data_IF_403263810149
#
_entry.id   IF_403263810149
#
_cell.length_a   1.000
_cell.length_b   1.000
_cell.length_c   1.000
_cell.angle_alpha   90.00
_cell.angle_beta   90.00
_cell.angle_gamma   90.00
#
_symmetry.space_group_name_H-M   'P 1'
#
loop_
_entity.id
_entity.type
_entity.pdbx_description
1 polymer ?
#
# COMPACT_ATOMS: atom_id res chain seq x y z
N UNK A 1 -68.01 20.17 -11.47
CA UNK A 1 -66.90 19.97 -11.83
C UNK A 1 -65.48 19.80 -11.06
N UNK A 2 -65.52 18.56 -10.59
CA UNK A 2 -64.55 18.46 -9.39
C UNK A 2 -63.12 18.13 -10.14
N UNK A 3 -62.10 18.70 -10.33
CA UNK A 3 -60.51 18.59 -10.87
C UNK A 3 -59.66 17.92 -10.11
N UNK A 4 -59.88 16.87 -10.00
CA UNK A 4 -58.50 15.98 -9.31
C UNK A 4 -57.14 15.99 -10.06
N UNK A 5 -56.34 16.69 -8.96
CA UNK A 5 -54.84 16.86 -9.59
C UNK A 5 -54.09 15.73 -8.97
N UNK A 6 -53.71 14.59 -9.87
CA UNK A 6 -52.81 13.84 -9.67
C UNK A 6 -51.42 14.34 -9.59
N UNK A 7 -50.66 14.50 -8.30
CA UNK A 7 -49.23 14.64 -7.63
C UNK A 7 -48.51 13.76 -8.02
N UNK A 8 -47.55 13.84 -9.25
CA UNK A 8 -46.53 12.66 -9.44
C UNK A 8 -45.37 13.20 -8.86
N UNK A 9 -45.25 12.63 -7.97
CA UNK A 9 -43.95 12.69 -7.01
C UNK A 9 -42.63 11.78 -7.96
N UNK A 10 -41.56 12.54 -8.49
CA UNK A 10 -40.31 11.80 -9.02
C UNK A 10 -39.45 11.71 -7.69
N UNK A 11 -39.27 10.70 -7.53
CA UNK A 11 -38.01 10.24 -6.42
C UNK A 11 -36.86 10.12 -7.41
N UNK A 12 -35.44 11.28 -7.15
CA UNK A 12 -34.71 11.26 -7.91
C UNK A 12 -33.52 10.02 -7.07
N UNK A 13 -33.37 9.08 -7.50
CA UNK A 13 -32.47 8.08 -6.76
C UNK A 13 -31.09 8.44 -6.79
N UNK A 14 -30.18 9.32 -6.24
CA UNK A 14 -28.91 9.40 -7.00
C UNK A 14 -28.09 8.20 -6.47
N UNK A 15 -27.31 7.29 -7.78
CA UNK A 15 -26.43 6.22 -7.31
C UNK A 15 -25.70 6.51 -6.77
N UNK A 16 -24.94 6.89 -5.85
CA UNK A 16 -23.49 7.06 -5.55
C UNK A 16 -22.65 5.64 -6.11
N UNK A 17 -22.44 6.26 -7.09
CA UNK A 17 -21.13 5.39 -7.46
C UNK A 17 -19.99 5.20 -6.40
N UNK A 18 -19.64 4.33 -5.85
CA UNK A 18 -18.53 4.48 -4.82
C UNK A 18 -17.58 3.66 -5.93
N UNK A 19 -16.43 4.35 -6.15
CA UNK A 19 -15.20 3.46 -6.84
C UNK A 19 -14.73 2.20 -5.93
N UNK A 20 -15.19 1.10 -6.64
CA UNK A 20 -14.82 -0.04 -6.23
C UNK A 20 -13.41 -0.61 -5.90
N UNK A 21 -12.67 -0.71 -4.28
CA UNK A 21 -11.25 -1.27 -5.10
C UNK A 21 -11.18 -2.46 -5.36
N UNK A 22 -10.07 -2.95 -6.63
CA UNK A 22 -9.93 -4.08 -7.25
C UNK A 22 -8.76 -4.80 -6.99
N UNK A 23 -8.15 -4.57 -6.11
CA UNK A 23 -6.93 -4.90 -5.35
C UNK A 23 -6.08 -4.61 -4.30
N UNK A 24 -5.38 -5.43 -3.95
CA UNK A 24 -4.25 -5.00 -2.74
C UNK A 24 -3.99 -3.88 -3.34
N UNK A 25 -3.14 -2.64 -1.71
CA UNK A 25 -1.90 -2.17 -1.99
C UNK A 25 -1.52 -1.32 -0.59
N UNK A 26 -0.78 -1.10 -0.32
CA UNK A 26 0.25 -0.68 0.56
C UNK A 26 -0.68 0.60 1.01
N UNK A 27 -1.45 0.97 2.46
CA UNK A 27 -2.22 1.99 3.04
C UNK A 27 -1.38 2.47 4.30
N UNK A 28 -0.41 1.85 4.97
CA UNK A 28 0.24 2.65 5.51
C UNK A 28 1.88 2.19 5.57
N UNK A 29 2.80 3.18 6.00
CA UNK A 29 4.09 3.24 6.09
C UNK A 29 5.07 3.53 6.94
N UNK A 30 4.95 2.74 7.61
CA UNK A 30 6.23 3.89 9.21
C UNK A 30 7.92 3.75 8.67
N UNK A 31 8.68 4.31 8.85
CA UNK A 31 9.79 4.57 9.57
C UNK A 31 9.95 5.43 10.76
N UNK A 32 10.12 5.16 11.59
CA UNK A 32 10.38 5.82 13.10
C UNK A 32 11.40 5.27 13.58
N UNK A 33 12.23 6.06 15.00
CA UNK A 33 13.37 5.82 15.24
C UNK A 33 13.77 4.30 15.92
N UNK A 34 14.98 4.19 15.14
CA UNK A 34 15.13 3.02 15.27
C UNK A 34 15.20 1.89 14.19
N UNK A 35 13.96 0.77 15.01
CA UNK A 35 13.59 -0.02 14.63
C UNK A 35 11.85 -0.11 14.30
N UNK A 36 11.67 1.17 14.72
CA UNK A 36 9.82 1.29 14.75
C UNK A 36 9.45 1.39 13.60
N UNK A 37 9.39 0.31 12.70
CA UNK A 37 9.32 -0.01 11.39
C UNK A 37 8.09 -1.02 10.82
N UNK A 38 7.66 -0.38 9.75
CA UNK A 38 6.01 -1.32 9.39
C UNK A 38 5.76 -0.94 8.06
N UNK A 39 5.37 -1.73 7.27
CA UNK A 39 4.05 -1.69 5.63
C UNK A 39 3.02 -2.81 6.36
N UNK A 40 2.14 -1.18 5.82
CA UNK A 40 0.66 -2.38 5.81
C UNK A 40 -0.24 -2.44 4.67
N UNK A 41 -0.03 -3.21 4.66
CA UNK A 41 -1.25 -3.49 3.06
C UNK A 41 -2.76 -4.27 3.54
N UNK A 42 -3.65 -3.14 2.50
CA UNK A 42 -5.36 -2.91 3.11
C UNK A 42 -5.67 -4.20 1.96
N UNK A 43 -6.46 -4.77 2.04
CA UNK A 43 -7.51 -5.45 1.19
C UNK A 43 -9.00 -4.70 1.15
N UNK A 44 -9.53 -3.61 0.03
CA UNK A 44 -10.48 -2.93 0.16
C UNK A 44 -11.29 -3.65 -0.66
N UNK A 45 -11.34 -4.97 -1.17
CA UNK A 45 -11.93 -6.05 -1.87
C UNK A 45 -13.16 -6.39 -1.04
N UNK A 46 -14.51 -7.10 -2.15
CA UNK A 46 -15.37 -7.61 -1.26
C UNK A 46 -15.09 -8.75 -0.56
N UNK A 47 -13.59 -9.52 -1.14
CA UNK A 47 -13.60 -11.10 -0.94
C UNK A 47 -11.96 -10.86 0.13
N UNK A 48 -11.96 -12.00 0.55
CA UNK A 48 -10.32 -12.30 1.22
C UNK A 48 -9.91 -13.09 0.30
N UNK A 49 -8.71 -12.32 0.18
CA UNK A 49 -7.23 -12.79 -0.23
C UNK A 49 -6.23 -13.30 0.14
N UNK A 50 -5.93 -14.48 -0.54
CA UNK A 50 -4.52 -15.43 -0.10
C UNK A 50 -3.52 -14.52 -0.67
N UNK A 51 -2.42 -14.48 -0.33
CA UNK A 51 -1.41 -14.05 -0.29
C UNK A 51 -0.21 -14.87 -1.25
N UNK A 52 -0.45 -16.22 -1.19
CA UNK A 52 0.06 -16.80 -1.52
C UNK A 52 0.89 -16.89 -3.30
N UNK A 53 -0.15 -15.70 -3.84
CA UNK A 53 0.71 -15.16 -4.94
C UNK A 53 1.06 -14.03 -5.03
N UNK A 54 0.85 -13.70 -3.86
CA UNK A 54 1.87 -12.03 -3.99
C UNK A 54 3.17 -11.81 -2.95
N UNK A 55 3.86 -11.05 -3.39
CA UNK A 55 5.35 -10.71 -2.69
C UNK A 55 5.44 -9.06 -2.62
N UNK A 56 6.30 -8.73 -1.60
CA UNK A 56 6.99 -7.74 -1.68
C UNK A 56 8.24 -7.38 -2.07
N UNK A 57 8.92 -7.55 -3.07
CA UNK A 57 9.86 -7.10 -3.62
C UNK A 57 10.43 -5.92 -3.02
N UNK A 58 11.68 -5.74 -3.10
CA UNK A 58 12.46 -4.81 -2.74
C UNK A 58 13.81 -4.23 -3.54
N UNK A 59 14.02 -3.24 -3.21
CA UNK A 59 15.75 -2.57 -3.19
C UNK A 59 16.11 -2.23 -2.50
N UNK A 60 17.58 -2.08 -2.01
CA UNK A 60 18.10 -1.60 -0.90
C UNK A 60 18.86 -0.02 -1.44
N UNK A 61 18.46 0.94 -1.64
CA UNK A 61 18.79 2.09 -1.59
C UNK A 61 19.07 2.29 -3.36
N UNK A 62 20.01 2.44 -3.86
CA UNK A 62 20.50 2.58 -5.41
C UNK A 62 20.38 0.68 -6.04
N UNK A 63 19.49 0.46 -6.63
CA UNK A 63 19.23 -0.55 -7.43
C UNK A 63 20.50 -1.26 -8.06
N UNK A 64 21.57 -2.32 -8.61
CA UNK A 64 22.06 -2.94 -9.15
C UNK A 64 21.83 -2.78 -10.50
N UNK A 65 20.41 -3.23 -10.80
CA UNK A 65 19.84 -2.67 -12.08
C UNK A 65 18.63 -1.68 -12.08
N UNK A 66 18.47 -0.93 -12.34
CA UNK A 66 17.20 -0.06 -12.40
C UNK A 66 15.82 -0.65 -13.11
N UNK A 67 15.11 -0.36 -12.50
CA UNK A 67 13.63 -0.94 -12.38
C UNK A 67 13.67 -2.72 -11.97
N UNK A 68 14.53 -3.12 -11.64
CA UNK A 68 14.88 -4.80 -10.93
C UNK A 68 14.87 -4.95 -9.56
N UNK A 69 13.97 -5.44 -9.16
CA UNK A 69 14.16 -6.00 -7.51
C UNK A 69 15.33 -6.83 -7.18
N UNK A 70 15.83 -6.68 -6.19
CA UNK A 70 17.60 -7.26 -5.96
C UNK A 70 16.58 -8.24 -4.79
N UNK A 71 15.39 -8.15 -4.04
CA UNK A 71 14.72 -9.16 -2.89
C UNK A 71 13.86 -9.42 -3.25
N UNK A 72 13.43 -10.79 -2.78
CA UNK A 72 12.20 -11.48 -3.17
C UNK A 72 11.42 -11.79 -1.69
N UNK A 73 10.99 -10.73 -1.04
CA UNK A 73 10.03 -11.02 0.14
C UNK A 73 8.78 -11.65 0.08
N UNK A 74 8.32 -12.93 0.43
CA UNK A 74 7.26 -13.47 0.15
C UNK A 74 6.84 -13.06 2.03
N UNK A 75 5.19 -13.55 1.60
CA UNK A 75 4.13 -13.28 2.74
C UNK A 75 4.44 -14.68 3.36
N UNK A 76 4.37 -15.00 4.85
CA UNK A 76 4.18 -15.88 5.48
C UNK A 76 2.95 -17.35 4.60
N UNK A 77 3.39 -18.92 4.66
CA UNK A 77 2.69 -19.52 4.13
C UNK A 77 0.95 -19.83 4.89
N UNK A 78 0.07 -19.30 3.98
CA UNK A 78 -0.94 -19.34 4.80
C UNK A 78 -1.78 -18.05 4.66
N UNK A 79 -1.20 -16.91 4.72
CA UNK A 79 -1.36 -15.85 4.95
C UNK A 79 -2.58 -15.29 4.16
N UNK A 80 -3.46 -14.52 4.44
CA UNK A 80 -4.90 -14.13 4.32
C UNK A 80 -4.90 -13.03 4.85
N UNK A 81 -5.56 -11.98 3.86
CA UNK A 81 -6.38 -10.65 4.20
C UNK A 81 -7.96 -10.97 3.73
N UNK A 82 -8.24 -10.65 5.01
CA UNK A 82 -10.05 -10.54 4.81
C UNK A 82 -10.84 -9.38 4.09
N UNK A 83 -11.80 -9.54 3.68
CA UNK A 83 -12.18 -8.23 3.24
C UNK A 83 -12.61 -7.18 3.87
N UNK A 84 -11.61 -5.83 3.74
CA UNK A 84 -12.16 -4.56 4.40
C UNK A 84 -10.74 -5.04 5.76
N UNK A 85 -9.70 -6.18 5.57
CA UNK A 85 -8.79 -6.01 6.87
C UNK A 85 -7.50 -5.24 6.20
N UNK A 86 -6.56 -5.46 6.93
CA UNK A 86 -5.20 -4.93 6.80
C UNK A 86 -4.23 -6.29 6.90
N UNK A 87 -2.65 -6.25 6.66
CA UNK A 87 -1.73 -6.91 6.54
C UNK A 87 -0.73 -6.39 7.34
N UNK A 88 -0.22 -6.45 8.05
CA UNK A 88 1.00 -5.42 9.10
C UNK A 88 2.28 -6.47 9.06
N UNK A 89 3.65 -5.95 8.43
CA UNK A 89 4.85 -6.52 8.75
C UNK A 89 5.68 -5.29 9.30
N UNK A 90 6.17 -6.15 10.46
CA UNK A 90 6.96 -5.03 11.27
C UNK A 90 8.35 -6.06 11.36
N UNK A 91 9.30 -4.28 11.56
CA UNK A 91 10.54 -4.77 12.27
C UNK A 91 10.38 -5.96 13.07
N UNK A 92 11.13 -6.94 13.33
CA UNK A 92 10.92 -7.84 14.92
C UNK A 92 11.55 -7.21 16.35
N UNK A 93 12.38 -6.39 16.17
CA UNK A 93 12.82 -5.21 16.93
C UNK A 93 11.92 -3.98 17.16
N UNK A 94 10.77 -3.84 16.60
CA UNK A 94 9.97 -2.54 16.95
C UNK A 94 9.51 -2.91 17.96
N UNK A 95 8.96 -1.54 18.76
CA UNK A 95 8.55 -1.51 19.89
C UNK A 95 7.05 -2.56 20.20
N UNK A 96 6.62 -3.08 21.48
CA UNK A 96 5.60 -3.86 21.80
C UNK A 96 4.19 -3.25 20.81
N UNK A 97 3.85 -2.34 21.27
CA UNK A 97 2.64 -1.97 20.20
C UNK A 97 2.32 -1.56 18.85
N UNK A 98 3.39 -1.58 18.03
CA UNK A 98 3.97 -1.90 16.75
C UNK A 98 3.35 -3.67 16.65
N UNK A 99 4.62 -4.61 17.44
CA UNK A 99 4.79 -5.76 17.12
C UNK A 99 3.49 -6.59 17.49
N UNK A 100 2.37 -5.78 17.79
CA UNK A 100 0.73 -6.36 18.90
C UNK A 100 0.16 -6.68 17.36
N UNK A 101 0.41 -5.36 16.24
CA UNK A 101 -0.49 -5.43 15.04
C UNK A 101 0.05 -6.20 13.92
N UNK A 102 1.12 -6.79 14.47
CA UNK A 102 2.04 -7.23 12.91
C UNK A 102 1.71 -8.89 13.38
N UNK A 103 1.05 -9.22 11.79
CA UNK A 103 0.86 -10.34 11.38
C UNK A 103 2.11 -11.02 10.70
N UNK A 104 3.38 -10.68 10.59
CA UNK A 104 4.38 -11.11 9.79
C UNK A 104 5.68 -10.12 10.49
N UNK A 105 6.56 -10.82 10.73
CA UNK A 105 8.12 -10.05 10.96
C UNK A 105 9.29 -9.77 9.44
N UNK A 106 9.52 -9.23 9.42
CA UNK A 106 10.54 -9.10 8.61
C UNK A 106 11.84 -7.96 9.17
N UNK A 107 12.93 -8.51 8.75
CA UNK A 107 14.33 -7.60 9.59
C UNK A 107 14.86 -6.38 8.65
N UNK A 108 14.40 -6.73 7.20
CA UNK A 108 15.12 -5.44 6.50
C UNK A 108 14.06 -4.82 5.74
N UNK A 109 13.20 -4.17 6.74
CA UNK A 109 12.99 -3.10 6.54
C UNK A 109 13.51 -2.12 6.43
N UNK A 110 13.06 -0.86 5.73
CA UNK A 110 13.41 0.57 5.15
C UNK A 110 14.02 1.45 6.08
N UNK A 111 15.32 2.05 5.57
CA UNK A 111 15.79 3.20 6.46
C UNK A 111 15.21 4.97 6.09
N UNK A 112 14.26 4.85 5.20
CA UNK A 112 13.71 6.01 4.33
C UNK A 112 13.90 5.65 2.71
N UNK A 113 14.97 4.94 2.37
CA UNK A 113 15.50 4.88 1.04
C UNK A 113 15.51 3.64 0.46
N UNK A 114 14.85 2.87 0.80
CA UNK A 114 14.56 1.69 -0.11
C UNK A 114 13.44 1.68 -1.19
N UNK A 115 12.79 1.02 -1.69
CA UNK A 115 12.24 0.95 -2.54
C UNK A 115 11.42 -0.33 -2.61
N UNK A 116 10.00 -0.90 -2.28
CA UNK A 116 9.02 -1.87 -2.46
C UNK A 116 8.10 -1.35 -3.53
N UNK A 117 7.69 -2.98 -4.24
CA UNK A 117 6.67 -2.93 -4.81
C UNK A 117 5.62 -4.03 -4.38
N UNK A 118 4.47 -3.65 -4.19
CA UNK A 118 3.51 -5.12 -3.85
C UNK A 118 3.38 -5.46 -5.29
N UNK A 119 3.20 -6.94 -5.59
CA UNK A 119 3.41 -7.51 -6.71
C UNK A 119 2.44 -9.13 -6.71
N UNK A 120 1.68 -8.95 -7.99
CA UNK A 120 1.08 -10.69 -8.17
C UNK A 120 1.99 -11.29 -8.94
N UNK A 121 2.04 -12.32 -8.93
CA UNK A 121 3.09 -13.70 -9.26
C UNK A 121 4.05 -14.11 -8.60
N UNK A 122 5.01 -14.91 -9.25
CA UNK A 122 6.01 -15.19 -8.89
C UNK A 122 7.47 -14.51 -8.94
N UNK A 123 8.50 -14.64 -8.62
CA UNK A 123 9.64 -14.20 -8.36
C UNK A 123 10.25 -13.75 -10.18
N UNK A 124 9.70 -14.57 -10.95
CA UNK A 124 10.11 -14.57 -12.99
C UNK A 124 9.60 -14.09 -13.52
N UNK A 125 7.85 -14.12 -12.82
CA UNK A 125 6.63 -13.36 -13.57
C UNK A 125 5.97 -12.94 -12.79
N UNK A 126 6.00 -11.59 -12.51
CA UNK A 126 4.83 -10.91 -11.63
C UNK A 126 4.73 -9.71 -12.46
N UNK A 127 3.55 -9.15 -11.99
CA UNK A 127 2.56 -7.74 -12.42
C UNK A 127 2.90 -6.98 -10.81
N UNK A 128 3.67 -6.08 -11.27
CA UNK A 128 3.13 -4.30 -10.01
C UNK A 128 2.25 -4.11 -9.65
N UNK A 129 1.53 -4.20 -9.06
CA UNK A 129 0.13 -3.47 -8.35
C UNK A 129 0.48 -2.17 -7.97
N UNK A 130 1.40 -1.64 -6.53
CA UNK A 130 1.59 -0.86 -6.32
C UNK A 130 2.89 -0.77 -5.53
N UNK A 131 3.23 0.71 -5.18
CA UNK A 131 4.63 1.54 -5.17
C UNK A 131 4.62 2.07 -3.55
N UNK A 132 5.85 1.46 -2.76
CA UNK A 132 6.55 2.36 -2.13
C UNK A 132 7.72 2.99 -2.22
N UNK A 133 8.19 4.30 -2.71
CA UNK A 133 9.73 4.46 -3.56
C UNK A 133 9.35 3.60 -4.65
N UNK A 134 10.55 3.42 -5.67
CA UNK A 134 10.89 2.73 -6.73
C UNK A 134 11.77 2.34 -7.04
N UNK A 135 12.59 1.46 -8.02
CA UNK A 135 13.86 1.02 -8.46
C UNK A 135 14.53 1.51 -8.90
N UNK A 136 13.88 2.80 -9.55
CA UNK A 136 15.30 3.76 -10.97
C UNK A 136 16.62 4.32 -10.13
N UNK A 137 16.70 4.36 -9.04
CA UNK A 137 17.78 5.15 -8.10
C UNK A 137 17.55 5.15 -6.77
N UNK A 138 18.95 5.59 -6.41
CA UNK A 138 18.84 6.08 -5.10
C UNK A 138 18.18 7.57 -4.89
N UNK A 139 16.97 7.59 -4.34
CA UNK A 139 16.83 8.63 -3.36
C UNK A 139 16.94 9.36 -2.48
N UNK A 140 18.09 8.94 -2.19
CA UNK A 140 19.46 9.85 -1.48
C UNK A 140 19.20 9.47 0.25
N UNK A 141 18.54 10.05 1.47
CA UNK A 141 18.14 9.74 2.59
C UNK A 141 16.78 9.34 2.54
N UNK A 142 15.64 9.23 1.64
CA UNK A 142 14.53 9.26 1.77
C UNK A 142 13.83 9.54 0.30
N UNK A 143 12.30 8.99 0.13
CA UNK A 143 11.90 9.42 -1.13
C UNK A 143 10.97 11.09 -0.38
N UNK A 144 10.70 12.14 -1.46
CA UNK A 144 9.98 12.78 -1.40
C UNK A 144 8.95 12.23 -1.55
N UNK A 145 8.05 12.66 -1.00
CA UNK A 145 6.04 12.63 -0.94
C UNK A 145 5.44 13.82 -0.36
N UNK A 146 4.84 14.31 -1.42
CA UNK A 146 3.85 15.73 -1.62
C UNK A 146 4.97 16.81 -1.02
N UNK A 147 5.80 17.27 -1.93
CA UNK A 147 6.44 17.88 -1.68
C UNK A 147 7.50 18.31 -0.27
N UNK A 148 7.56 17.10 0.33
CA UNK A 148 8.11 16.87 1.35
C UNK A 148 9.46 15.96 1.19
N UNK A 149 10.81 16.79 1.34
CA UNK A 149 12.35 16.02 0.79
C UNK A 149 12.39 14.93 2.22
N UNK A 150 13.01 13.88 1.70
CA UNK A 150 12.75 12.92 2.87
C UNK A 150 11.46 12.50 3.46
N UNK A 151 10.07 12.38 2.88
CA UNK A 151 9.30 12.21 3.48
C UNK A 151 8.97 10.46 3.45
N UNK A 152 9.71 9.87 3.73
CA UNK A 152 9.76 8.25 4.18
C UNK A 152 10.25 7.92 4.96
N UNK A 153 11.76 9.23 5.26
CA UNK A 153 12.49 8.99 6.59
C UNK A 153 11.99 9.54 7.90
N UNK A 154 11.73 8.55 9.00
CA UNK A 154 11.17 9.26 10.22
C UNK A 154 9.47 9.54 10.40
N UNK A 155 9.12 9.08 9.19
CA UNK A 155 7.93 9.76 9.11
C UNK A 155 7.20 8.43 8.79
N UNK A 156 5.68 8.60 9.41
CA UNK A 156 4.61 7.53 8.99
C UNK A 156 3.42 8.54 8.22
N UNK A 157 3.36 7.60 6.87
CA UNK A 157 2.86 7.90 5.35
C UNK A 157 1.48 6.82 5.51
N UNK A 158 -0.04 7.73 5.52
CA UNK A 158 -1.05 6.92 5.32
C UNK A 158 -1.58 7.44 3.91
N UNK A 159 -1.90 6.65 3.34
CA UNK A 159 -2.65 6.89 2.44
C UNK A 159 -4.08 7.64 2.48
N UNK A 160 -4.45 8.90 1.57
CA UNK A 160 -5.42 9.92 2.11
C UNK A 160 -6.47 8.44 1.62
N UNK A 161 -7.87 8.55 2.38
CA UNK A 161 -9.43 7.74 2.69
C UNK A 161 -10.12 8.02 1.15
N UNK A 162 -9.64 9.13 0.42
CA UNK A 162 -10.14 9.21 -1.22
C UNK A 162 -9.81 8.42 -1.54
N UNK A 163 -8.33 7.75 -1.83
CA UNK A 163 -7.65 6.85 -2.81
C UNK A 163 -8.30 5.63 -2.67
N UNK A 164 -8.93 4.87 -3.56
CA UNK A 164 -9.78 3.74 -3.37
C UNK A 164 -8.64 2.71 -4.28
N UNK A 165 -7.37 3.27 -4.50
CA UNK A 165 -6.97 1.57 -4.89
C UNK A 165 -5.26 1.81 -5.21
N UNK A 166 -4.71 0.64 -5.27
CA UNK A 166 -3.11 0.87 -5.89
C UNK A 166 -2.81 1.57 -7.11
N UNK A 167 -1.45 1.96 -7.15
CA UNK A 167 -1.09 2.86 -8.00
C UNK A 167 0.57 2.25 -8.26
N UNK A 168 0.43 2.11 -9.81
CA UNK A 168 1.99 1.39 -10.54
C UNK A 168 2.92 2.45 -10.68
N UNK A 169 2.29 3.70 -10.55
CA UNK A 169 3.52 4.95 -10.28
C UNK A 169 3.87 5.41 -8.81
N UNK A 170 5.14 5.22 -8.89
CA UNK A 170 5.66 6.00 -7.55
C UNK A 170 5.10 7.41 -7.51
N UNK A 171 5.97 8.43 -8.70
CA UNK A 171 6.11 9.62 -8.58
C UNK A 171 4.19 10.24 -8.36
N UNK A 172 3.02 9.37 -9.15
CA UNK A 172 1.51 9.73 -8.61
C UNK A 172 1.18 9.66 -7.41
N UNK A 173 1.83 8.16 -6.87
CA UNK A 173 1.53 7.35 -5.25
C UNK A 173 1.90 8.93 -4.65
N UNK A 174 2.90 9.11 -4.77
CA UNK A 174 3.71 10.58 -3.94
C UNK A 174 3.18 11.49 -3.70
N UNK A 175 2.40 12.08 -4.63
CA UNK A 175 1.66 13.03 -5.22
C UNK A 175 2.71 14.68 -4.97
N UNK A 176 2.31 15.42 -5.22
CA UNK A 176 2.92 16.55 -5.01
C UNK A 176 1.97 17.56 -5.07
N UNK A 177 2.23 18.66 -4.08
CA UNK A 177 1.49 19.44 -3.18
C UNK A 177 0.14 19.79 -3.36
#
# INVERSE_FOLDING_TARGET
MKHFYTFFIIIFISNLSFSQVTELYFSKYGEGTSNNKFLEIYNGTENDIDLSNYAFPSVSNDPTTPGVHEYWNSFSEGAVIASGDVYVIAHPQADEQILAQADQTHQYLSNGDDGYALVSGIEDNYVIIDWLGDWEGDPGSGWEVAGVENGTKEHTLIRKSTICGPNDNWTLSAGTN
#
